data_IF_621207333722
#
_entry.id   IF_621207333722
#
_cell.length_a   1.000
_cell.length_b   1.000
_cell.length_c   1.000
_cell.angle_alpha   90.00
_cell.angle_beta   90.00
_cell.angle_gamma   90.00
#
_symmetry.space_group_name_H-M   'P 1'
#
loop_
_entity.id
_entity.type
_entity.pdbx_description
1 polymer ?
#
# COMPACT_ATOMS: atom_id res chain seq x y z
N UNK A 1 -15.40 -8.45 -39.91
CA UNK A 1 -16.11 -8.34 -38.52
C UNK A 1 -15.55 -9.60 -37.82
N UNK A 2 -15.39 -10.85 -38.10
CA UNK A 2 -14.89 -11.54 -37.71
C UNK A 2 -13.60 -11.45 -36.51
N UNK A 3 -12.58 -10.77 -37.62
CA UNK A 3 -11.49 -10.52 -36.73
C UNK A 3 -11.72 -9.20 -35.76
N UNK A 4 -12.32 -8.33 -36.44
CA UNK A 4 -12.62 -6.87 -34.88
C UNK A 4 -13.35 -8.03 -33.51
N UNK A 5 -14.04 -8.82 -33.59
CA UNK A 5 -14.53 -9.78 -32.52
C UNK A 5 -13.64 -10.20 -31.83
N UNK A 6 -12.71 -11.10 -32.78
CA UNK A 6 -11.26 -11.27 -31.96
C UNK A 6 -11.08 -10.85 -31.04
N UNK A 7 -10.48 -9.66 -31.70
CA UNK A 7 -9.65 -8.74 -30.97
C UNK A 7 -10.27 -8.08 -29.65
N UNK A 8 -12.03 -7.74 -29.48
CA UNK A 8 -12.57 -7.55 -28.55
C UNK A 8 -12.46 -8.88 -27.44
N UNK A 9 -12.83 -9.63 -27.90
CA UNK A 9 -13.27 -10.64 -27.31
C UNK A 9 -11.37 -10.77 -26.21
N UNK A 10 -10.32 -11.08 -27.06
CA UNK A 10 -8.76 -11.14 -26.65
C UNK A 10 -8.54 -9.92 -25.31
N UNK A 11 -9.12 -9.15 -25.60
CA UNK A 11 -8.65 -7.53 -25.23
C UNK A 11 -9.72 -7.95 -23.66
N UNK A 12 -11.04 -8.72 -23.76
CA UNK A 12 -11.75 -8.48 -22.56
C UNK A 12 -10.96 -9.20 -21.72
N UNK A 13 -10.28 -10.79 -22.62
CA UNK A 13 -9.29 -11.37 -21.79
C UNK A 13 -8.55 -10.71 -20.06
N UNK A 14 -7.47 -10.00 -20.95
CA UNK A 14 -6.75 -8.93 -20.71
C UNK A 14 -7.56 -8.15 -19.20
N UNK A 15 -8.38 -8.12 -19.39
CA UNK A 15 -8.86 -6.80 -18.30
C UNK A 15 -8.96 -7.08 -17.11
N UNK A 16 -8.66 -8.44 -16.49
CA UNK A 16 -8.70 -9.31 -15.02
C UNK A 16 -7.69 -10.03 -14.89
N UNK A 17 -6.85 -8.82 -15.08
CA UNK A 17 -4.87 -8.83 -14.03
C UNK A 17 -5.00 -7.54 -13.37
N UNK A 18 -5.58 -7.25 -12.61
CA UNK A 18 -4.92 -6.91 -11.03
C UNK A 18 -3.97 -7.66 -10.83
N UNK A 19 -2.52 -7.06 -10.96
CA UNK A 19 -1.33 -7.55 -10.32
C UNK A 19 -1.76 -7.04 -9.16
N UNK A 20 -2.22 -8.31 -8.03
CA UNK A 20 -2.25 -8.15 -6.90
C UNK A 20 -0.62 -7.85 -5.95
N UNK A 21 -0.64 -6.10 -6.22
CA UNK A 21 0.79 -6.23 -5.80
C UNK A 21 0.37 -6.38 -4.25
N UNK A 22 1.38 -7.81 -3.96
CA UNK A 22 1.79 -7.49 -2.41
C UNK A 22 3.17 -7.17 -1.93
N UNK A 23 3.12 -5.71 -1.25
CA UNK A 23 4.17 -5.16 -0.61
C UNK A 23 4.31 -6.17 0.71
N UNK A 24 5.64 -6.31 1.19
CA UNK A 24 5.56 -6.56 2.79
C UNK A 24 4.45 -7.36 3.36
N UNK A 25 3.59 -7.90 2.39
CA UNK A 25 2.42 -8.84 3.06
C UNK A 25 1.19 -7.50 3.17
N UNK A 26 1.13 -6.55 2.68
CA UNK A 26 0.10 -5.86 2.20
C UNK A 26 -0.25 -5.86 1.08
N UNK A 27 -1.22 -5.99 0.73
CA UNK A 27 -2.13 -5.12 -0.90
C UNK A 27 -2.84 -3.87 -1.33
N UNK A 28 -2.38 -3.47 -2.44
CA UNK A 28 -2.65 -2.25 -2.93
C UNK A 28 -3.74 -2.06 -2.20
N UNK A 29 -4.86 -1.95 -1.83
CA UNK A 29 -5.73 -1.52 -1.18
C UNK A 29 -5.66 -1.47 0.27
N UNK A 30 -5.11 -2.13 1.05
CA UNK A 30 -4.55 -1.75 2.33
C UNK A 30 -3.59 -0.69 2.17
N UNK A 31 -2.61 -0.93 1.36
CA UNK A 31 -1.55 0.51 1.21
C UNK A 31 -2.23 1.72 1.00
N UNK A 32 -3.11 1.72 0.07
CA UNK A 32 -3.97 2.49 -0.28
C UNK A 32 -4.97 3.66 1.20
N UNK A 33 -5.37 2.30 1.90
CA UNK A 33 -6.29 2.60 3.11
C UNK A 33 -5.56 3.43 4.54
N UNK A 34 -4.34 2.91 4.04
CA UNK A 34 -3.17 3.57 5.11
C UNK A 34 -2.78 4.82 5.07
N UNK A 35 -2.26 4.88 2.97
CA UNK A 35 -1.98 5.87 2.80
C UNK A 35 -2.41 7.76 3.49
N UNK A 36 -3.22 7.81 4.10
CA UNK A 36 -3.73 9.06 4.09
C UNK A 36 -3.47 9.40 5.70
N UNK A 37 -2.91 8.56 6.51
CA UNK A 37 -2.23 8.69 8.04
C UNK A 37 -0.91 8.83 7.63
N UNK A 38 -0.14 8.52 6.69
CA UNK A 38 1.25 8.49 6.29
C UNK A 38 1.74 9.59 5.17
N UNK A 39 0.67 10.45 4.90
CA UNK A 39 1.00 11.33 4.03
C UNK A 39 1.73 12.86 4.50
N UNK A 40 2.28 13.27 3.76
CA UNK A 40 3.10 14.55 4.02
C UNK A 40 2.03 15.91 4.11
N UNK A 41 1.27 15.78 3.49
CA UNK A 41 0.06 17.08 3.48
C UNK A 41 -0.88 16.33 3.54
N UNK A 42 -1.33 17.06 4.61
CA UNK A 42 -2.75 16.98 5.93
C UNK A 42 -2.67 15.90 6.51
N UNK A 43 -1.94 14.92 7.20
CA UNK A 43 -2.27 13.53 7.31
C UNK A 43 -3.38 13.37 8.43
N UNK A 44 -4.03 12.46 8.38
CA UNK A 44 -5.60 11.86 9.07
C UNK A 44 -4.94 10.62 9.94
N UNK A 45 -5.58 10.55 10.92
CA UNK A 45 -5.74 9.71 12.05
C UNK A 45 -6.25 8.44 11.14
N UNK A 46 -4.75 7.21 11.56
CA UNK A 46 -5.43 5.81 11.26
C UNK A 46 -7.06 5.68 10.78
N UNK A 47 -7.08 4.63 9.91
CA UNK A 47 -8.57 3.98 10.13
C UNK A 47 -8.49 2.60 10.63
N UNK A 48 -9.58 2.08 11.27
CA UNK A 48 -9.24 0.85 11.31
C UNK A 48 -8.89 -0.22 10.72
N UNK A 49 -9.37 -0.29 9.53
CA UNK A 49 -9.44 -1.29 8.03
C UNK A 49 -7.36 -0.92 7.88
N UNK A 50 -6.59 0.24 7.79
CA UNK A 50 -5.24 0.03 8.26
C UNK A 50 -4.63 -0.22 9.24
N UNK A 51 -5.29 -0.06 10.49
CA UNK A 51 -4.76 -0.72 11.26
C UNK A 51 -4.86 -2.17 11.65
N UNK A 52 -5.62 -2.54 10.90
CA UNK A 52 -6.18 -4.22 10.72
C UNK A 52 -4.95 -4.85 10.05
N UNK A 53 -4.93 -4.23 8.65
CA UNK A 53 -4.06 -4.75 7.72
C UNK A 53 -2.54 -4.55 8.20
N UNK A 54 -1.98 -3.28 9.02
CA UNK A 54 -0.57 -3.75 9.95
C UNK A 54 -0.33 -4.60 10.81
N UNK A 55 -1.36 -5.65 11.19
CA UNK A 55 -1.15 -6.71 11.75
C UNK A 55 -0.57 -7.82 11.02
N UNK A 56 -0.44 -7.68 9.93
CA UNK A 56 -0.12 -8.87 8.62
C UNK A 56 1.04 -8.30 8.29
N UNK A 57 1.22 -6.81 7.99
CA UNK A 57 2.69 -6.22 7.79
C UNK A 57 4.23 -7.18 7.95
N UNK A 58 4.87 -6.82 7.10
CA UNK A 58 6.28 -6.81 6.98
C UNK A 58 6.99 -5.89 7.39
N UNK A 59 7.34 -5.53 9.37
CA UNK A 59 8.05 -4.31 9.08
C UNK A 59 9.24 -4.09 8.82
N UNK A 60 9.67 -5.76 9.10
CA UNK A 60 11.24 -5.22 8.15
C UNK A 60 11.36 -5.01 6.98
N UNK A 61 10.39 -5.64 6.10
CA UNK A 61 10.54 -5.33 4.22
C UNK A 61 10.15 -3.90 4.09
N UNK A 62 9.49 -3.01 5.06
CA UNK A 62 8.56 -2.32 4.81
C UNK A 62 10.02 -0.97 5.04
N UNK A 63 10.41 -1.68 6.51
CA UNK A 63 11.69 -0.20 6.41
C UNK A 63 12.51 -0.60 5.46
N UNK A 64 12.84 -1.43 4.66
CA UNK A 64 13.50 -1.16 3.57
C UNK A 64 13.09 -0.23 2.42
N UNK A 65 12.05 0.33 2.42
CA UNK A 65 11.74 1.39 1.52
C UNK A 65 12.01 2.77 2.58
N UNK A 66 12.16 2.48 3.89
CA UNK A 66 12.78 4.31 3.98
C UNK A 66 13.43 5.19 3.65
N UNK A 67 14.41 4.87 2.66
CA UNK A 67 15.05 5.49 1.37
C UNK A 67 14.80 5.57 0.29
N UNK A 68 13.69 4.53 0.29
CA UNK A 68 13.21 4.57 -1.21
C UNK A 68 12.65 6.12 -1.55
N UNK A 69 13.22 6.50 -2.99
CA UNK A 69 12.65 7.64 -4.01
C UNK A 69 11.13 7.24 -3.93
N UNK A 70 10.69 6.18 -3.87
CA UNK A 70 8.99 6.10 -4.35
C UNK A 70 8.06 6.70 -2.66
N UNK A 71 8.97 6.63 -2.02
CA UNK A 71 8.03 7.54 -1.17
C UNK A 71 7.67 8.85 -1.20
N UNK A 72 8.64 9.72 -2.40
CA UNK A 72 8.60 10.92 -2.79
C UNK A 72 7.52 11.12 -3.84
N UNK A 73 7.95 9.57 -4.23
CA UNK A 73 5.94 10.07 -5.82
C UNK A 73 4.88 9.58 -5.35
N UNK A 74 4.80 9.23 -4.04
CA UNK A 74 3.67 8.34 -3.81
C UNK A 74 3.21 10.14 -2.24
N UNK A 75 3.95 10.89 -2.16
CA UNK A 75 3.68 11.57 -0.89
C UNK A 75 3.68 10.98 0.47
N UNK A 76 4.33 9.95 0.62
CA UNK A 76 4.56 9.12 2.10
C UNK A 76 5.32 10.23 2.47
N UNK A 77 5.33 10.40 4.21
CA UNK A 77 6.38 11.33 4.72
C UNK A 77 7.08 9.53 5.84
N UNK A 78 8.11 9.47 5.34
CA UNK A 78 9.00 8.13 6.11
C UNK A 78 8.99 8.30 8.07
N UNK A 79 8.66 9.67 8.59
CA UNK A 79 8.78 9.50 9.91
C UNK A 79 7.17 8.97 10.41
N UNK A 80 6.58 9.80 9.63
CA UNK A 80 4.53 8.97 9.80
C UNK A 80 4.62 7.37 10.03
N UNK A 81 5.09 7.21 8.38
CA UNK A 81 4.72 5.67 8.46
C UNK A 81 5.72 4.70 9.49
N UNK A 82 6.75 5.40 9.86
CA UNK A 82 7.54 4.73 11.11
C UNK A 82 6.91 4.49 12.62
N UNK A 83 6.29 5.83 12.78
CA UNK A 83 5.29 6.42 13.90
C UNK A 83 4.06 5.30 13.42
N UNK A 84 3.40 5.19 12.78
CA UNK A 84 2.22 4.53 12.18
C UNK A 84 1.83 3.09 12.99
N UNK A 85 2.59 2.20 12.79
CA UNK A 85 2.19 1.25 13.78
C UNK A 85 2.01 1.42 15.41
N UNK A 86 2.71 2.72 16.42
CA UNK A 86 2.54 2.80 17.51
C UNK A 86 1.28 3.00 17.47
N UNK A 87 0.77 3.92 16.38
CA UNK A 87 -0.17 4.76 16.53
C UNK A 87 -1.58 3.91 16.76
N UNK A 88 -1.54 2.60 15.68
CA UNK A 88 -2.37 1.42 15.71
C UNK A 88 -2.46 0.66 17.04
N UNK A 89 -1.41 1.02 17.95
CA UNK A 89 -1.40 0.27 19.33
C UNK A 89 -0.63 -1.23 18.87
N UNK A 90 0.27 -1.53 17.91
CA UNK A 90 1.17 -2.96 18.02
C UNK A 90 2.28 -2.85 18.82
N UNK A 91 2.59 -4.01 19.12
CA UNK A 91 3.54 -4.20 20.29
C UNK A 91 5.00 -3.83 19.25
N UNK A 92 4.80 -4.73 18.04
CA UNK A 92 5.87 -4.67 17.12
C UNK A 92 6.40 -3.45 16.37
N UNK A 93 5.95 -2.61 16.70
CA UNK A 93 6.07 -1.38 15.89
C UNK A 93 7.83 -0.91 15.06
N UNK A 94 8.37 -0.62 14.13
CA UNK A 94 9.46 -0.55 13.32
C UNK A 94 10.01 0.75 14.09
N UNK A 95 11.40 0.33 14.63
CA UNK A 95 12.36 1.59 14.91
C UNK A 95 13.20 2.52 13.93
N UNK A 96 12.93 1.82 12.63
CA UNK A 96 12.88 2.25 11.61
C UNK A 96 12.53 3.70 11.32
#
# INVERSE_FOLDING_TARGET
>A
MAMIVMIVVVMAMLVDRSVAIDLCGMTQDELNECKPAVSKENPTSPTEPCCTALQHADFACLCGYKNSPWLGSFGVDPELASGLPKQCGLANAPTC
#
